data_IF_347731195248
#
_entry.id   IF_347731195248
#
_cell.length_a   1.000
_cell.length_b   1.000
_cell.length_c   1.000
_cell.angle_alpha   90.00
_cell.angle_beta   90.00
_cell.angle_gamma   90.00
#
_symmetry.space_group_name_H-M   'P 1'
#
loop_
_entity.id
_entity.type
_entity.pdbx_description
1 polymer ?
#
# COMPACT_ATOMS: atom_id res chain seq x y z
N UNK A 1 1.05 -9.24 7.59
CA UNK A 1 1.94 -8.78 8.17
C UNK A 1 0.96 -7.87 9.06
N UNK A 2 0.83 -7.84 10.22
CA UNK A 2 0.00 -7.04 11.43
C UNK A 2 0.40 -5.74 12.31
N UNK A 3 0.11 -4.51 11.98
CA UNK A 3 0.50 -3.45 12.44
C UNK A 3 -0.50 -3.19 13.64
N UNK A 4 0.30 -2.68 14.61
CA UNK A 4 -1.05 -2.03 15.50
C UNK A 4 0.24 -0.81 16.25
N UNK A 5 -0.41 0.48 16.53
CA UNK A 5 -0.08 1.19 18.00
C UNK A 5 -0.69 1.02 18.89
N UNK A 6 -0.06 0.26 19.58
CA UNK A 6 0.00 -0.29 21.05
C UNK A 6 0.97 0.20 22.01
N UNK A 7 0.85 0.58 23.26
CA UNK A 7 1.41 1.38 24.50
C UNK A 7 2.14 -0.25 25.04
N UNK A 8 3.28 -0.30 25.14
CA UNK A 8 3.54 -1.24 26.07
C UNK A 8 3.98 -0.69 27.85
N UNK A 9 3.57 -1.45 28.90
CA UNK A 9 3.79 -2.02 30.14
C UNK A 9 5.52 -2.59 30.23
N UNK A 10 6.11 -2.69 30.91
CA UNK A 10 7.31 -3.40 30.98
C UNK A 10 7.88 -4.37 32.33
N UNK A 11 7.51 -5.61 32.18
CA UNK A 11 8.44 -6.01 32.88
C UNK A 11 10.41 -6.37 33.08
N UNK A 12 10.28 -6.72 33.98
CA UNK A 12 11.95 -6.58 34.40
C UNK A 12 12.30 -8.38 34.58
N UNK A 13 13.65 -8.96 34.16
CA UNK A 13 14.93 -9.46 34.59
C UNK A 13 15.59 -10.56 33.73
N UNK A 14 16.80 -10.65 34.16
CA UNK A 14 17.46 -12.21 34.09
C UNK A 14 18.48 -12.00 32.95
N UNK A 15 19.60 -11.85 33.22
CA UNK A 15 20.94 -12.40 32.73
C UNK A 15 21.34 -13.33 33.02
N UNK A 16 21.60 -14.14 32.08
CA UNK A 16 21.94 -15.79 32.52
C UNK A 16 23.08 -16.28 31.37
N UNK A 17 24.25 -16.55 31.28
CA UNK A 17 25.03 -16.85 30.89
C UNK A 17 25.82 -18.35 30.70
N UNK A 18 26.16 -19.03 29.38
CA UNK A 18 26.27 -20.02 29.27
C UNK A 18 26.98 -20.42 28.43
N UNK A 19 28.39 -21.22 28.50
CA UNK A 19 29.29 -21.93 27.69
C UNK A 19 29.07 -21.98 26.22
N UNK A 20 30.55 -21.73 25.78
CA UNK A 20 30.82 -21.95 24.15
C UNK A 20 31.38 -23.63 23.86
N UNK A 21 30.66 -24.06 23.11
CA UNK A 21 31.42 -25.19 22.23
C UNK A 21 30.71 -24.96 20.64
N UNK A 22 32.15 -24.93 20.20
CA UNK A 22 32.54 -25.64 18.81
C UNK A 22 31.15 -25.84 18.08
N UNK A 23 30.57 -25.34 16.92
CA UNK A 23 30.04 -26.41 15.53
C UNK A 23 30.17 -25.45 14.47
N UNK A 24 30.31 -25.72 13.35
CA UNK A 24 30.82 -25.00 11.85
C UNK A 24 29.23 -24.49 11.64
N UNK A 25 29.38 -23.60 11.02
CA UNK A 25 28.06 -22.74 10.83
C UNK A 25 27.16 -23.16 9.49
N UNK A 26 25.68 -23.07 10.32
CA UNK A 26 24.41 -24.32 9.56
C UNK A 26 24.05 -22.88 8.98
N UNK A 27 23.83 -22.82 7.13
CA UNK A 27 22.98 -22.23 6.35
C UNK A 27 23.74 -21.11 6.03
N UNK A 28 23.78 -20.47 4.64
CA UNK A 28 24.37 -19.05 4.35
C UNK A 28 23.26 -18.31 4.65
N UNK A 29 21.69 -18.51 5.52
CA UNK A 29 20.59 -17.91 5.42
C UNK A 29 20.15 -17.75 6.71
N UNK A 30 21.21 -18.23 7.74
CA UNK A 30 21.36 -18.02 9.01
C UNK A 30 21.98 -16.39 9.53
N UNK A 31 22.73 -15.89 8.30
CA UNK A 31 23.54 -14.57 9.30
C UNK A 31 22.82 -13.48 8.63
N UNK A 32 21.32 -13.62 8.64
CA UNK A 32 20.52 -12.41 8.61
C UNK A 32 20.00 -12.52 10.41
N UNK A 33 21.01 -12.00 11.63
CA UNK A 33 21.03 -12.09 12.73
C UNK A 33 19.69 -11.05 13.02
N UNK A 34 18.72 -12.14 13.57
CA UNK A 34 17.48 -11.79 14.07
C UNK A 34 17.27 -10.58 15.01
N UNK A 35 18.27 -9.76 15.76
CA UNK A 35 18.79 -8.75 16.38
C UNK A 35 18.87 -7.94 15.66
N UNK A 36 19.12 -7.88 14.29
CA UNK A 36 19.87 -6.36 13.52
C UNK A 36 18.72 -5.86 12.77
N UNK A 37 17.25 -6.14 12.84
CA UNK A 37 16.32 -6.07 11.87
C UNK A 37 15.09 -5.03 12.76
N UNK A 38 15.34 -5.31 14.50
CA UNK A 38 14.25 -3.87 14.94
C UNK A 38 14.51 -3.68 16.15
N UNK A 39 15.69 -2.45 16.11
CA UNK A 39 15.52 -1.70 17.85
C UNK A 39 14.59 -1.56 18.40
N UNK A 40 14.06 -2.02 18.64
CA UNK A 40 12.42 -2.55 19.60
C UNK A 40 12.02 -0.94 20.71
N UNK A 41 12.93 -0.01 20.78
CA UNK A 41 12.52 1.36 21.79
C UNK A 41 12.36 2.53 20.41
N UNK A 42 10.87 2.75 20.70
CA UNK A 42 11.13 4.59 19.65
C UNK A 42 11.89 5.11 20.73
N UNK A 43 12.59 6.20 20.81
CA UNK A 43 13.29 7.34 21.30
C UNK A 43 12.35 7.93 22.48
N UNK A 44 12.40 8.02 23.65
CA UNK A 44 11.58 9.43 23.91
C UNK A 44 11.50 10.26 23.42
N UNK A 45 9.78 10.48 22.86
CA UNK A 45 9.14 12.05 22.02
C UNK A 45 10.66 13.02 21.08
N UNK A 46 11.19 11.92 20.25
CA UNK A 46 12.01 12.49 19.06
C UNK A 46 11.23 12.97 18.47
N UNK A 47 10.35 14.12 18.03
CA UNK A 47 9.97 14.18 16.88
C UNK A 47 11.48 14.89 15.78
N UNK A 48 11.64 13.87 15.11
CA UNK A 48 12.96 14.45 14.14
C UNK A 48 12.39 15.64 13.68
N UNK A 49 13.09 16.20 12.78
CA UNK A 49 13.09 17.80 12.29
C UNK A 49 12.46 17.23 10.70
N UNK A 50 12.38 16.59 10.23
CA UNK A 50 12.17 15.70 8.83
C UNK A 50 10.24 15.53 9.30
N UNK A 51 9.57 15.22 10.30
CA UNK A 51 8.33 15.29 10.42
C UNK A 51 7.85 16.68 10.55
N UNK A 52 8.56 18.02 10.63
CA UNK A 52 8.66 18.79 10.32
C UNK A 52 8.11 19.17 8.79
N UNK A 53 8.83 18.68 8.02
CA UNK A 53 9.34 18.74 6.68
C UNK A 53 7.80 17.97 6.05
N UNK A 54 7.53 16.84 6.86
CA UNK A 54 6.48 16.21 6.22
C UNK A 54 4.97 16.71 6.28
N UNK A 55 5.00 17.35 7.70
CA UNK A 55 4.03 17.98 8.09
C UNK A 55 3.75 19.41 6.77
N UNK A 56 4.66 20.23 6.62
CA UNK A 56 4.94 21.40 5.33
C UNK A 56 4.39 21.00 4.30
N UNK A 57 5.20 19.26 3.80
CA UNK A 57 4.85 18.72 2.45
C UNK A 57 3.17 18.42 2.30
N UNK A 58 2.58 17.99 3.63
CA UNK A 58 1.13 17.48 3.57
C UNK A 58 0.10 18.77 3.54
N UNK A 59 0.18 19.68 4.05
CA UNK A 59 -0.03 21.27 4.35
C UNK A 59 -0.08 21.78 2.44
N UNK A 60 1.00 21.73 1.91
CA UNK A 60 1.78 22.31 1.06
C UNK A 60 0.25 21.82 -0.47
N UNK A 61 0.46 19.87 -0.23
CA UNK A 61 -0.98 19.31 -0.74
C UNK A 61 -2.12 19.58 -0.97
N UNK A 62 -2.34 20.05 0.71
CA UNK A 62 -3.59 20.23 1.08
C UNK A 62 -4.18 21.58 0.37
N UNK A 63 -3.23 22.90 0.93
CA UNK A 63 -3.23 23.73 -0.17
C UNK A 63 -3.15 23.58 -1.70
N UNK A 64 -2.71 23.13 -2.78
CA UNK A 64 -3.07 22.99 -4.15
C UNK A 64 -4.12 22.38 -4.47
N UNK A 65 -4.92 20.62 -3.38
CA UNK A 65 -6.46 20.73 -3.35
C UNK A 65 -7.26 21.93 -3.44
N UNK A 66 -7.15 22.31 -2.21
CA UNK A 66 -8.11 23.39 -1.99
C UNK A 66 -8.00 24.85 -3.05
N UNK A 67 -6.71 24.94 -4.17
CA UNK A 67 -6.65 26.08 -5.26
C UNK A 67 -7.35 25.20 -6.67
N UNK A 68 -7.24 23.51 -6.78
CA UNK A 68 -7.78 23.02 -7.55
C UNK A 68 -9.44 23.56 -8.04
N UNK A 69 -9.81 22.88 -6.66
CA UNK A 69 -11.64 23.19 -6.22
C UNK A 69 -11.92 24.49 -6.03
N UNK A 70 -11.08 25.44 -5.81
CA UNK A 70 -11.38 26.83 -6.40
C UNK A 70 -11.15 27.03 -7.93
N UNK A 71 -9.94 26.84 -8.63
CA UNK A 71 -10.32 26.65 -10.02
C UNK A 71 -11.87 25.89 -10.25
N UNK A 72 -12.05 24.83 -10.20
CA UNK A 72 -13.48 24.44 -10.91
C UNK A 72 -14.30 25.24 -10.71
N UNK A 73 -14.81 25.77 -9.51
CA UNK A 73 -15.69 26.21 -8.80
C UNK A 73 -16.17 27.69 -9.58
N UNK A 74 -14.47 28.61 -9.82
CA UNK A 74 -14.60 29.82 -10.66
C UNK A 74 -14.86 28.89 -12.26
N UNK A 75 -15.88 28.87 -12.73
CA UNK A 75 -16.26 28.79 -13.98
C UNK A 75 -16.19 30.30 -14.35
N UNK A 76 -15.89 30.34 -15.88
CA UNK A 76 -15.62 31.92 -15.97
C UNK A 76 -16.98 32.66 -16.68
N UNK A 77 -17.53 33.56 -15.12
CA UNK A 77 -18.17 34.17 -15.77
C UNK A 77 -17.65 35.23 -17.10
N UNK A 78 -16.78 35.24 -17.61
CA UNK A 78 -15.96 36.13 -18.57
C UNK A 78 -16.40 35.72 -19.95
N UNK A 79 -16.88 34.47 -20.03
CA UNK A 79 -17.57 34.39 -21.26
C UNK A 79 -18.49 34.97 -22.44
N UNK A 80 -19.55 35.87 -20.78
CA UNK A 80 -20.50 36.62 -21.28
C UNK A 80 -20.38 38.17 -21.86
N UNK A 81 -18.90 38.60 -21.26
CA UNK A 81 -18.65 40.22 -21.57
C UNK A 81 -17.79 40.53 -22.50
N UNK A 82 -17.09 39.30 -23.57
CA UNK A 82 -16.14 39.89 -24.22
C UNK A 82 -16.65 39.75 -25.72
N UNK A 83 -17.49 40.48 -26.33
CA UNK A 83 -18.11 40.86 -27.27
C UNK A 83 -16.64 41.34 -28.20
N UNK A 84 -15.64 39.82 -28.56
CA UNK A 84 -14.40 40.42 -28.83
C UNK A 84 -14.22 38.95 -30.49
N UNK A 85 -14.00 40.46 -31.72
CA UNK A 85 -14.30 39.55 -32.79
C UNK A 85 -12.52 39.32 -33.09
N UNK A 86 -12.41 37.69 -32.99
CA UNK A 86 -11.16 37.21 -33.17
C UNK A 86 -10.96 37.67 -34.79
N UNK A 87 -9.77 38.27 -35.10
CA UNK A 87 -9.30 38.54 -36.66
C UNK A 87 -8.45 37.04 -36.79
N UNK A 88 -9.05 36.64 -37.90
CA UNK A 88 -8.53 35.63 -38.81
C UNK A 88 -6.67 35.92 -39.24
N UNK A 89 -5.66 35.04 -38.31
CA UNK A 89 -4.16 35.08 -38.49
C UNK A 89 -3.93 34.43 -39.70
N UNK A 90 -2.83 34.33 -40.87
CA UNK A 90 -3.19 34.23 -41.89
C UNK A 90 -1.91 32.64 -41.47
N UNK A 91 -2.33 31.59 -41.82
CA UNK A 91 -1.00 30.41 -41.81
C UNK A 91 0.26 31.05 -43.41
N UNK A 92 1.36 30.95 -42.62
CA UNK A 92 2.60 31.10 -43.08
C UNK A 92 2.81 29.30 -43.58
N UNK A 93 3.03 29.06 -44.93
CA UNK A 93 3.62 27.51 -45.24
C UNK A 93 5.51 27.88 -45.11
N UNK A 94 5.64 26.86 -44.49
CA UNK A 94 7.46 26.73 -44.85
C UNK A 94 7.40 25.50 -45.14
N UNK A 95 7.85 25.36 -46.70
CA UNK A 95 8.75 24.16 -47.67
C UNK A 95 9.81 23.93 -47.02
N UNK A 96 10.22 22.29 -47.40
CA UNK A 96 10.19 21.45 -48.26
C UNK A 96 11.94 21.87 -48.27
N UNK A 97 13.36 21.01 -47.91
CA UNK A 97 14.50 21.18 -48.15
C UNK A 97 14.78 19.50 -47.70
N UNK A 98 15.00 18.92 -49.07
CA UNK A 98 15.22 17.38 -49.15
C UNK A 98 16.88 17.13 -49.32
N UNK A 99 16.86 15.93 -48.98
CA UNK A 99 18.25 15.77 -49.13
C UNK A 99 17.92 13.72 -49.19
N UNK A 100 18.48 13.89 -50.53
CA UNK A 100 18.28 12.00 -51.17
C UNK A 100 19.59 11.42 -50.54
N UNK A 101 19.76 10.10 -50.87
CA UNK A 101 20.73 8.88 -51.01
C UNK A 101 21.06 7.98 -50.26
N UNK A 102 21.56 6.96 -50.39
CA UNK A 102 21.04 6.18 -51.49
C UNK A 102 21.25 4.25 -50.49
N UNK A 103 19.85 3.72 -51.03
CA UNK A 103 19.79 2.18 -50.96
C UNK A 103 21.15 1.75 -52.16
N UNK A 104 21.76 0.51 -52.62
CA UNK A 104 21.46 -0.68 -51.81
C UNK A 104 22.30 -1.78 -50.98
N UNK A 105 22.01 -2.69 -50.30
CA UNK A 105 22.50 -4.21 -50.33
C UNK A 105 21.53 -5.08 -49.86
N UNK A 106 21.64 -6.01 -50.96
CA UNK A 106 20.35 -6.99 -50.77
C UNK A 106 21.26 -8.13 -49.76
N UNK A 107 20.02 -8.50 -48.87
CA UNK A 107 20.33 -9.59 -47.70
C UNK A 107 19.15 -10.50 -47.84
N UNK A 108 19.33 -11.64 -48.12
CA UNK A 108 18.39 -12.75 -48.21
C UNK A 108 17.40 -13.30 -47.23
N UNK A 109 15.94 -13.26 -47.74
CA UNK A 109 15.13 -14.41 -46.79
C UNK A 109 15.50 -14.90 -46.12
N UNK A 110 16.07 -15.07 -44.72
CA UNK A 110 15.76 -16.28 -43.68
C UNK A 110 15.02 -16.85 -43.56
N UNK A 111 14.22 -17.89 -44.03
CA UNK A 111 13.04 -18.79 -43.55
C UNK A 111 12.54 -18.42 -41.92
N UNK A 112 11.16 -17.86 -41.74
CA UNK A 112 10.88 -17.07 -40.94
C UNK A 112 10.17 -18.90 -40.37
N UNK A 113 10.70 -19.50 -39.10
CA UNK A 113 10.35 -20.08 -38.76
C UNK A 113 8.75 -19.78 -38.24
N UNK A 114 7.34 -20.47 -38.96
CA UNK A 114 6.30 -20.01 -38.11
C UNK A 114 6.26 -20.21 -36.72
N UNK A 115 6.31 -18.91 -35.86
CA UNK A 115 6.21 -19.09 -34.77
C UNK A 115 4.76 -19.95 -34.22
N UNK A 116 5.42 -20.85 -33.43
CA UNK A 116 3.62 -21.96 -32.75
C UNK A 116 2.75 -20.83 -32.33
N UNK A 117 1.82 -21.05 -32.47
CA UNK A 117 0.63 -20.16 -32.35
C UNK A 117 0.65 -20.07 -30.44
N UNK A 118 1.41 -19.00 -30.33
CA UNK A 118 1.54 -18.54 -28.69
C UNK A 118 0.16 -18.95 -27.95
N UNK A 119 0.00 -20.28 -27.48
CA UNK A 119 -1.54 -20.37 -26.60
C UNK A 119 -1.52 -19.46 -25.98
N UNK A 120 -2.47 -18.57 -26.29
CA UNK A 120 -3.56 -17.35 -25.21
C UNK A 120 -3.32 -17.98 -23.98
N UNK A 121 -3.00 -18.22 -23.00
CA UNK A 121 -3.91 -18.04 -22.28
C UNK A 121 -4.68 -17.47 -22.38
N UNK A 122 -5.77 -19.07 -21.56
CA UNK A 122 -7.00 -18.42 -21.12
C UNK A 122 -7.08 -17.02 -20.28
N UNK A 123 -7.88 -15.95 -20.57
CA UNK A 123 -8.05 -14.44 -20.21
C UNK A 123 -8.25 -15.03 -18.73
N UNK A 124 -7.67 -15.40 -18.33
CA UNK A 124 -7.39 -16.05 -16.83
C UNK A 124 -8.77 -14.74 -16.25
N UNK A 125 -9.76 -15.44 -15.71
CA UNK A 125 -10.60 -14.52 -15.14
C UNK A 125 -10.08 -14.00 -14.14
N UNK A 126 -9.55 -12.73 -14.24
CA UNK A 126 -8.62 -12.05 -12.72
C UNK A 126 -9.24 -12.65 -11.57
N UNK A 127 -9.32 -13.23 -10.91
CA UNK A 127 -9.80 -13.66 -9.70
C UNK A 127 -10.26 -12.58 -9.03
N UNK A 128 -11.61 -11.52 -9.04
CA UNK A 128 -11.67 -10.88 -7.73
C UNK A 128 -11.25 -11.04 -6.76
N UNK A 129 -10.12 -10.75 -5.58
CA UNK A 129 -10.32 -10.94 -4.56
C UNK A 129 -10.23 -9.87 -3.88
N UNK A 130 -11.08 -8.88 -4.30
CA UNK A 130 -11.22 -7.85 -2.69
C UNK A 130 -12.56 -7.84 -2.18
N UNK A 131 -13.10 -9.56 -2.80
CA UNK A 131 -13.98 -10.18 -1.81
C UNK A 131 -13.74 -11.27 -0.87
N UNK A 132 -12.59 -10.99 -0.96
CA UNK A 132 -11.79 -11.81 0.41
C UNK A 132 -11.72 -11.56 1.54
N UNK A 133 -12.06 -12.46 2.70
CA UNK A 133 -12.04 -12.32 4.12
C UNK A 133 -10.99 -12.73 4.45
N UNK A 134 -10.36 -12.28 5.91
CA UNK A 134 -9.40 -12.95 6.53
C UNK A 134 -10.03 -14.03 7.15
N UNK A 135 -9.65 -15.10 7.40
CA UNK A 135 -10.27 -16.30 8.14
C UNK A 135 -10.48 -15.73 9.78
N UNK A 136 -12.00 -16.13 10.40
CA UNK A 136 -12.42 -15.67 11.38
C UNK A 136 -11.29 -15.98 12.12
N UNK A 137 -11.02 -17.30 12.39
CA UNK A 137 -10.22 -17.66 13.44
C UNK A 137 -8.64 -16.30 13.67
N UNK A 138 -8.05 -16.22 12.45
CA UNK A 138 -7.35 -15.23 12.44
C UNK A 138 -7.94 -13.89 13.07
N UNK A 139 -8.50 -13.74 12.39
CA UNK A 139 -9.20 -12.36 12.65
C UNK A 139 -9.23 -12.24 14.26
N UNK A 140 -10.22 -12.87 14.97
CA UNK A 140 -10.43 -12.62 15.89
C UNK A 140 -9.08 -12.70 17.40
N UNK A 141 -8.35 -13.82 16.89
CA UNK A 141 -7.02 -13.59 17.51
C UNK A 141 -6.24 -11.86 17.26
N UNK A 142 -6.48 -11.06 16.30
CA UNK A 142 -5.79 -10.13 16.46
C UNK A 142 -6.74 -9.13 17.16
N UNK A 143 -8.18 -9.02 17.30
CA UNK A 143 -8.73 -8.30 18.15
C UNK A 143 -8.78 -8.62 19.08
N UNK A 144 -8.76 -9.46 19.46
CA UNK A 144 -8.19 -10.04 20.87
C UNK A 144 -6.46 -9.33 21.23
N UNK A 145 -5.69 -9.82 20.81
CA UNK A 145 -4.45 -9.18 20.38
C UNK A 145 -4.24 -7.60 20.61
N UNK A 146 -5.46 -7.10 19.55
CA UNK A 146 -4.96 -5.64 19.33
C UNK A 146 -5.78 -4.66 19.68
N UNK A 147 -7.26 -5.42 20.20
CA UNK A 147 -8.35 -4.59 20.41
C UNK A 147 -9.33 -4.71 19.76
N UNK A 148 -10.35 -3.92 20.00
CA UNK A 148 -12.07 -4.55 18.99
C UNK A 148 -12.27 -3.16 18.19
N UNK A 149 -11.85 -3.82 16.72
CA UNK A 149 -12.19 -2.63 16.05
C UNK A 149 -13.36 -1.89 15.37
N UNK A 150 -13.64 -0.75 15.51
CA UNK A 150 -14.69 -0.19 15.49
C UNK A 150 -15.31 -0.14 13.63
N UNK A 151 -14.24 0.13 13.34
CA UNK A 151 -14.92 -0.39 11.08
C UNK A 151 -13.86 -0.68 10.43
N UNK A 152 -14.42 -1.43 9.63
CA UNK A 152 -13.72 -1.97 8.43
C UNK A 152 -13.27 -0.84 7.45
N UNK A 153 -12.26 -0.64 7.25
CA UNK A 153 -11.68 0.18 6.17
C UNK A 153 -11.66 -0.18 4.65
N UNK A 154 -11.79 -0.95 4.25
CA UNK A 154 -11.20 -1.42 3.21
C UNK A 154 -12.36 -2.46 2.29
N UNK A 155 -13.94 -2.49 2.40
CA UNK A 155 -14.45 -3.11 2.00
C UNK A 155 -15.34 -2.71 0.74
N UNK A 156 -15.67 -4.03 -0.21
CA UNK A 156 -16.08 -4.12 -1.08
C UNK A 156 -17.18 -3.34 -0.93
N UNK A 157 -18.33 -2.62 -2.36
CA UNK A 157 -19.65 -1.69 -2.10
C UNK A 157 -20.67 -2.24 -1.38
N UNK A 158 -20.80 -3.89 -1.31
CA UNK A 158 -21.32 -4.92 -0.65
C UNK A 158 -21.36 -4.90 0.91
N UNK A 159 -20.19 -4.58 1.14
CA UNK A 159 -19.87 -5.41 2.14
C UNK A 159 -19.73 -6.80 2.79
N UNK A 160 -19.25 -7.70 1.86
CA UNK A 160 -19.03 -8.76 1.79
C UNK A 160 -18.26 -9.63 2.14
N UNK A 161 -16.88 -8.72 2.14
CA UNK A 161 -15.53 -9.11 2.86
C UNK A 161 -15.56 -8.01 4.32
N UNK A 162 -16.67 -7.82 4.81
CA UNK A 162 -16.59 -7.10 6.14
C UNK A 162 -16.23 -7.96 7.04
N UNK A 163 -14.99 -7.17 8.44
CA UNK A 163 -14.74 -8.04 9.28
C UNK A 163 -15.87 -7.60 10.55
N UNK A 164 -16.13 -6.61 10.56
CA UNK A 164 -16.84 -5.83 11.44
C UNK A 164 -18.32 -4.91 10.93
N UNK A 165 -19.25 -4.77 11.75
CA UNK A 165 -20.38 -4.08 11.49
C UNK A 165 -20.56 -2.83 10.67
N UNK A 166 -19.68 -2.10 11.09
CA UNK A 166 -19.71 -0.62 10.22
C UNK A 166 -18.38 -1.06 9.26
N UNK A 167 -18.42 -0.69 7.87
CA UNK A 167 -17.48 -0.58 7.18
C UNK A 167 -17.38 0.62 6.12
N UNK A 168 -16.66 0.99 5.21
CA UNK A 168 -16.89 1.33 4.14
C UNK A 168 -15.99 0.69 2.82
N UNK A 169 -16.56 1.65 1.96
CA UNK A 169 -16.10 0.85 0.44
C UNK A 169 -14.92 2.14 0.30
N UNK A 170 -15.17 3.35 0.18
CA UNK A 170 -14.15 4.35 0.27
C UNK A 170 -13.65 5.04 1.35
N UNK A 171 -12.46 4.35 1.67
CA UNK A 171 -11.70 4.35 2.81
C UNK A 171 -11.14 5.89 2.93
N UNK A 172 -10.58 6.20 1.66
CA UNK A 172 -10.16 7.56 1.92
C UNK A 172 -11.00 8.89 1.98
N UNK A 173 -12.14 8.62 2.27
CA UNK A 173 -13.20 10.13 2.32
C UNK A 173 -14.08 9.95 3.50
N UNK A 174 -13.77 8.19 4.43
CA UNK A 174 -14.44 8.30 5.62
C UNK A 174 -13.49 9.11 6.31
N UNK A 175 -14.05 9.40 7.61
CA UNK A 175 -13.25 10.23 9.08
C UNK A 175 -13.00 8.75 9.83
N UNK A 176 -11.58 8.51 10.02
CA UNK A 176 -11.04 7.62 10.97
C UNK A 176 -10.59 8.00 12.36
N UNK A 177 -10.51 9.82 12.61
CA UNK A 177 -10.00 10.28 14.27
C UNK A 177 -11.28 9.65 15.26
N UNK A 178 -10.83 9.06 15.88
CA UNK A 178 -11.67 8.55 17.19
C UNK A 178 -12.01 7.14 17.17
N UNK A 179 -11.41 6.31 16.40
CA UNK A 179 -11.69 5.03 15.75
C UNK A 179 -10.46 4.27 16.17
N UNK A 180 -11.18 3.31 16.69
CA UNK A 180 -10.03 2.20 16.14
C UNK A 180 -10.18 1.32 14.84
N UNK A 181 -9.66 1.22 13.74
CA UNK A 181 -9.66 0.92 12.13
C UNK A 181 -9.47 -0.36 12.28
N UNK A 182 -10.11 -1.69 11.30
CA UNK A 182 -9.50 -2.33 10.74
C UNK A 182 -8.99 -2.10 9.31
N UNK A 183 -7.69 -2.55 8.30
CA UNK A 183 -7.66 -2.32 7.66
C UNK A 183 -6.66 -3.43 6.51
N UNK A 184 -7.60 -3.88 5.89
CA UNK A 184 -7.02 -4.83 4.61
C UNK A 184 -6.63 -4.14 3.14
N UNK A 185 -5.97 -3.40 3.08
CA UNK A 185 -6.18 -2.29 1.81
C UNK A 185 -5.85 -3.21 0.63
N UNK A 186 -6.46 -2.71 -0.71
CA UNK A 186 -6.73 -3.90 -1.79
C UNK A 186 -4.77 -3.87 -2.35
N UNK A 187 -4.15 -4.72 -2.45
CA UNK A 187 -2.96 -4.97 -2.50
C UNK A 187 -2.71 -4.40 -4.11
N UNK A 188 -3.74 -4.79 -5.16
CA UNK A 188 -3.09 -4.92 -6.42
C UNK A 188 -4.48 -3.54 -7.54
N UNK A 189 -5.33 -2.37 -6.49
CA UNK A 189 -5.79 -1.92 -7.01
C UNK A 189 -5.45 -0.52 -8.27
N UNK A 190 -6.01 -0.20 -9.05
CA UNK A 190 -5.80 0.88 -9.70
C UNK A 190 -6.40 2.43 -9.19
N UNK A 191 -6.77 2.61 -8.20
CA UNK A 191 -8.03 3.11 -7.66
C UNK A 191 -7.76 3.86 -5.91
N UNK A 192 -7.25 2.37 -5.26
CA UNK A 192 -6.48 2.91 -4.02
C UNK A 192 -4.82 2.38 -4.09
N UNK A 193 -4.05 2.77 -3.49
CA UNK A 193 -2.87 2.44 -2.74
C UNK A 193 -2.66 2.39 -1.52
N UNK A 194 -1.69 1.35 -1.23
CA UNK A 194 -1.46 1.09 0.61
C UNK A 194 -0.93 2.79 0.67
N UNK A 195 -0.27 2.74 0.44
CA UNK A 195 0.45 4.34 0.10
C UNK A 195 -0.48 5.58 0.86
N UNK A 196 -1.38 5.77 -0.31
CA UNK A 196 -2.77 6.20 0.49
C UNK A 196 -3.58 7.13 1.32
N UNK A 197 -3.76 5.37 1.55
CA UNK A 197 -4.07 5.11 2.69
C UNK A 197 -3.49 4.82 3.96
N UNK A 198 -2.11 4.70 3.99
CA UNK A 198 -1.07 5.20 5.21
C UNK A 198 -1.35 6.48 5.29
N UNK A 199 -1.06 7.30 4.52
CA UNK A 199 -1.24 8.55 4.32
C UNK A 199 -2.15 9.17 5.26
N UNK A 200 -3.33 9.01 5.03
CA UNK A 200 -4.50 8.95 5.51
C UNK A 200 -4.75 8.68 6.99
N UNK A 201 -4.30 7.65 7.56
CA UNK A 201 -4.13 7.23 8.87
C UNK A 201 -3.43 8.35 9.92
N UNK A 202 -2.08 8.45 9.35
CA UNK A 202 -1.25 9.18 9.64
C UNK A 202 -1.72 10.75 9.74
N UNK A 203 -2.48 11.53 9.01
CA UNK A 203 -2.79 13.14 8.91
C UNK A 203 -4.73 12.52 10.05
N UNK A 204 -5.05 11.35 10.43
CA UNK A 204 -6.32 11.12 11.56
C UNK A 204 -5.81 10.82 12.63
N UNK A 205 -4.54 10.50 12.76
CA UNK A 205 -4.09 10.20 13.76
C UNK A 205 -3.18 11.19 14.55
N UNK A 206 -2.23 11.74 13.64
CA UNK A 206 -1.64 13.10 14.07
C UNK A 206 -2.66 14.04 15.09
N UNK A 207 -4.10 14.15 14.66
CA UNK A 207 -4.98 15.17 14.96
C UNK A 207 -5.79 14.99 16.49
N UNK A 208 -5.94 13.12 16.51
CA UNK A 208 -6.43 12.20 17.78
C UNK A 208 -5.55 11.16 17.85
N UNK A 209 -4.06 11.79 18.69
CA UNK A 209 -3.55 10.06 18.71
C UNK A 209 -4.03 9.31 19.84
N UNK A 210 -4.77 10.21 20.82
CA UNK A 210 -4.48 9.13 22.21
C UNK A 210 -6.10 8.24 21.43
N UNK A 211 -7.34 8.59 20.50
CA UNK A 211 -8.57 7.96 20.37
C UNK A 211 -8.28 7.41 19.22
N UNK A 212 -7.38 7.43 17.68
CA UNK A 212 -7.40 6.97 16.78
C UNK A 212 -6.09 5.83 17.13
N UNK A 213 -6.55 4.14 16.49
CA UNK A 213 -5.58 3.85 15.78
C UNK A 213 -6.31 2.82 15.07
N UNK A 214 -5.14 2.40 14.47
CA UNK A 214 -5.44 1.41 13.36
C UNK A 214 -4.45 -0.10 13.17
N UNK A 215 -5.41 -0.80 13.00
CA UNK A 215 -4.57 -2.36 12.60
C UNK A 215 -4.56 -2.68 11.28
N UNK A 216 -3.97 -2.42 11.03
CA UNK A 216 -2.97 -2.45 8.76
C UNK A 216 -3.03 -4.16 8.53
N UNK A 217 -3.48 -5.09 7.77
CA UNK A 217 -3.00 -6.12 7.12
C UNK A 217 -2.58 -6.06 5.79
N UNK A 218 -0.94 -5.91 5.86
CA UNK A 218 -0.41 -5.90 4.33
C UNK A 218 1.14 -7.03 4.13
N UNK A 219 0.74 -7.35 2.58
CA UNK A 219 1.57 -7.98 1.99
C UNK A 219 3.34 -7.97 2.44
N UNK A 220 3.88 -8.87 2.51
CA UNK A 220 5.13 -8.99 2.42
C UNK A 220 6.14 -9.00 1.66
N UNK A 221 5.66 -8.29 0.44
CA UNK A 221 6.41 -8.20 -0.94
C UNK A 221 7.87 -8.03 -0.45
N UNK A 222 8.75 -9.14 -0.15
CA UNK A 222 10.38 -8.86 -0.12
C UNK A 222 10.95 -8.49 -1.37
N UNK A 223 10.55 -8.88 -2.51
CA UNK A 223 11.28 -8.66 -4.02
C UNK A 223 11.11 -7.20 -4.58
N UNK A 224 10.26 -6.53 -4.03
CA UNK A 224 10.09 -4.96 -4.06
C UNK A 224 10.12 -4.07 -3.13
N UNK A 225 11.33 -3.63 -2.49
CA UNK A 225 10.43 -2.70 -0.89
C UNK A 225 9.30 -1.51 -1.19
N UNK A 226 8.47 -1.99 -0.91
CA UNK A 226 7.31 -1.19 -1.16
C UNK A 226 7.40 0.32 -0.27
N UNK A 227 7.04 1.34 -1.67
CA UNK A 227 7.37 2.69 -1.38
C UNK A 227 6.47 2.77 0.57
N UNK A 228 5.34 2.10 0.49
CA UNK A 228 5.08 1.84 2.13
C UNK A 228 5.52 1.66 3.35
N UNK A 229 6.92 0.97 3.23
CA UNK A 229 7.73 0.38 4.25
C UNK A 229 8.43 1.79 4.23
N UNK A 230 8.70 2.64 3.45
CA UNK A 230 9.67 3.74 4.11
C UNK A 230 8.18 4.71 4.78
N UNK A 231 7.20 5.08 4.86
CA UNK A 231 6.16 6.04 5.47
C UNK A 231 6.06 4.92 6.78
N UNK A 232 5.84 3.79 6.71
CA UNK A 232 6.15 3.09 8.28
C UNK A 232 6.61 3.16 9.27
N UNK A 233 8.28 3.15 8.60
CA UNK A 233 9.26 3.49 9.23
C UNK A 233 9.26 5.18 9.50
N UNK A 234 9.11 5.93 8.96
CA UNK A 234 8.91 7.51 9.47
C UNK A 234 7.91 7.30 10.31
N UNK A 235 7.29 6.89 9.71
CA UNK A 235 6.03 7.11 11.32
C UNK A 235 5.94 6.79 12.26
N UNK A 236 7.23 6.37 12.66
CA UNK A 236 7.13 5.05 13.86
C UNK A 236 6.58 4.09 14.14
N UNK A 237 5.77 3.51 13.03
CA UNK A 237 5.02 2.66 13.08
C UNK A 237 5.17 1.49 13.12
N UNK A 238 5.27 0.24 14.11
CA UNK A 238 5.75 -0.73 14.46
C UNK A 238 5.20 -2.08 13.67
N UNK A 239 5.97 -3.27 13.17
CA UNK A 239 5.28 -4.29 12.71
C UNK A 239 5.88 -5.35 13.87
N UNK A 240 4.24 -5.56 14.25
CA UNK A 240 3.88 -6.49 15.27
C UNK A 240 4.16 -7.58 15.01
N UNK A 241 3.83 -8.11 14.32
CA UNK A 241 3.80 -9.76 13.74
C UNK A 241 3.66 -9.66 11.81
N UNK A 242 4.41 -10.78 11.98
CA UNK A 242 4.67 -11.68 10.46
C UNK A 242 4.13 -12.76 10.68
N UNK A 243 3.05 -13.12 9.42
CA UNK A 243 1.93 -14.10 9.40
C UNK A 243 2.44 -14.48 8.06
N UNK A 244 3.73 -16.07 8.73
CA UNK A 244 3.74 -16.53 7.71
C UNK A 244 2.65 -17.25 6.61
N UNK A 245 3.33 -17.62 5.46
CA UNK A 245 1.90 -18.36 4.04
C UNK A 245 2.12 -19.30 4.50
N UNK A 246 2.93 -20.31 5.09
CA UNK A 246 3.60 -21.40 5.01
C UNK A 246 3.73 -22.14 6.42
N UNK A 247 2.84 -22.86 6.93
CA UNK A 247 3.89 -23.38 8.11
C UNK A 247 4.99 -24.20 8.30
N UNK A 248 5.73 -24.52 9.38
CA UNK A 248 6.71 -25.28 9.45
C UNK A 248 6.73 -26.84 8.47
N UNK A 249 5.97 -27.40 8.57
CA UNK A 249 5.65 -28.36 7.42
C UNK A 249 5.57 -28.07 5.90
N UNK A 250 5.76 -26.74 6.01
CA UNK A 250 5.25 -25.99 4.41
C UNK A 250 3.61 -26.29 3.72
N UNK A 251 2.91 -26.55 4.65
CA UNK A 251 1.34 -26.64 4.22
C UNK A 251 1.07 -24.83 4.35
N UNK A 252 0.38 -24.33 3.75
CA UNK A 252 -0.56 -23.29 3.07
C UNK A 252 -1.07 -23.11 4.83
N UNK A 253 -0.73 -21.95 5.38
CA UNK A 253 -1.75 -21.18 6.23
C UNK A 253 -3.18 -20.21 6.06
N UNK A 254 -3.38 -20.76 4.71
CA UNK A 254 -4.93 -20.29 4.18
C UNK A 254 -5.37 -19.16 4.97
N UNK A 255 -4.57 -17.59 5.13
CA UNK A 255 -4.97 -16.51 5.54
C UNK A 255 -6.33 -15.93 5.46
N UNK A 256 -6.79 -16.33 3.99
CA UNK A 256 -8.00 -15.95 3.93
C UNK A 256 -9.05 -16.65 3.37
N UNK A 257 -10.41 -16.18 3.46
CA UNK A 257 -11.53 -17.15 3.16
C UNK A 257 -12.67 -16.36 2.16
N UNK A 258 -12.83 -16.91 1.07
CA UNK A 258 -13.96 -16.66 -0.08
C UNK A 258 -15.30 -16.39 0.08
N UNK A 259 -16.18 -16.03 -0.15
CA UNK A 259 -17.50 -15.62 0.03
C UNK A 259 -17.92 -17.02 0.33
N UNK A 260 -17.88 -18.50 -0.29
CA UNK A 260 -18.06 -19.18 -0.63
C UNK A 260 -17.39 -20.54 0.44
N UNK A 261 -16.79 -19.91 1.20
CA UNK A 261 -15.98 -20.29 2.82
C UNK A 261 -14.79 -21.13 2.31
N UNK A 262 -14.39 -21.13 1.16
CA UNK A 262 -12.92 -21.60 0.67
C UNK A 262 -11.77 -21.01 1.49
N UNK A 263 -10.87 -21.64 1.93
CA UNK A 263 -9.73 -20.86 2.36
C UNK A 263 -8.51 -20.69 1.08
N UNK A 264 -7.89 -19.95 1.20
CA UNK A 264 -6.97 -19.25 0.03
C UNK A 264 -5.86 -18.46 1.17
N UNK A 265 -4.41 -18.69 0.33
CA UNK A 265 -3.70 -17.95 0.36
C UNK A 265 -3.34 -16.78 -0.65
N UNK A 266 -2.58 -15.67 -0.22
CA UNK A 266 -2.09 -14.75 -1.03
C UNK A 266 -0.92 -15.17 -1.78
N UNK A 267 -1.20 -14.83 -3.25
CA UNK A 267 -0.36 -15.13 -4.26
C UNK A 267 1.01 -14.89 -4.05
#
# INVERSE_FOLDING_TARGET
MVYGSGRSGRPSHGIREGSATDDLPPDPISVLDTNDIFEDKPPDRYIPPWMAEVAAWTEAASTLRVAEVAMELHEPLTAKLAGVTTRKAKRVSFADSGAKSPSPVCATPASRKLGRPRKQLPKDQLVDRQDWMVCPEVFDRLQQQYGKSDVDACCDIGGKNRQVELYSSDCLSKRWRGKHVWCSPPYSGSHITIEAVLLKYLEEWKTDPENTSTVFLLPDLQKRMPQWRSIFRRAGMQIKEVIPTHNDQGLSNQLYMTPDGRKHDLP
#
